data_IF_411873051464
#
_entry.id   IF_411873051464
#
_cell.length_a   1.000
_cell.length_b   1.000
_cell.length_c   1.000
_cell.angle_alpha   90.00
_cell.angle_beta   90.00
_cell.angle_gamma   90.00
#
_symmetry.space_group_name_H-M   'P 1'
#
loop_
_entity.id
_entity.type
_entity.pdbx_description
1 polymer ?
#
# COMPACT_ATOMS: atom_id res chain seq x y z
N UNK A 1 -28.59 1.28 -2.87
CA UNK A 1 -27.42 0.26 -2.34
C UNK A 1 -26.65 1.12 -3.66
N UNK A 2 -25.23 0.07 -2.78
CA UNK A 2 -24.21 0.12 -4.21
C UNK A 2 -24.12 -0.84 -5.05
N UNK A 3 -23.50 -1.20 -6.42
CA UNK A 3 -23.72 -1.59 -6.92
C UNK A 3 -22.44 -3.17 -6.44
N UNK A 4 -22.69 -4.17 -6.95
CA UNK A 4 -22.12 -5.24 -6.99
C UNK A 4 -20.52 -5.49 -6.86
N UNK A 5 -20.32 -4.86 -7.90
CA UNK A 5 -19.24 -4.20 -8.39
C UNK A 5 -18.03 -3.43 -7.89
N UNK A 6 -19.24 -2.37 -7.78
CA UNK A 6 -18.69 -0.91 -6.53
C UNK A 6 -18.59 -1.59 -5.74
N UNK A 7 -19.21 -2.48 -4.85
CA UNK A 7 -18.58 -3.21 -3.72
C UNK A 7 -17.54 -3.60 -3.01
N UNK A 8 -17.39 -4.59 -4.25
CA UNK A 8 -16.24 -5.76 -4.00
C UNK A 8 -14.71 -4.90 -4.26
N UNK A 9 -14.90 -3.13 -5.28
CA UNK A 9 -13.64 -2.39 -5.22
C UNK A 9 -13.02 -1.67 -3.68
N UNK A 10 -14.37 -1.51 -3.54
CA UNK A 10 -14.19 -0.72 -1.99
C UNK A 10 -13.51 -1.79 -1.07
N UNK A 11 -14.30 -3.03 -1.26
CA UNK A 11 -13.61 -4.20 -0.27
C UNK A 11 -11.91 -4.54 -0.20
N UNK A 12 -11.72 -4.09 -1.59
CA UNK A 12 -10.26 -5.09 -2.17
C UNK A 12 -9.09 -3.04 -1.89
N UNK A 13 -9.78 -2.06 -1.79
CA UNK A 13 -9.18 -1.04 -1.56
C UNK A 13 -9.39 -0.88 -0.23
N UNK A 14 -10.16 -1.14 0.61
CA UNK A 14 -10.12 -1.41 2.37
C UNK A 14 -8.68 -2.19 2.61
N UNK A 15 -8.95 -3.11 1.62
CA UNK A 15 -7.19 -4.41 2.35
C UNK A 15 -6.27 -3.83 1.80
N UNK A 16 -6.28 -3.24 0.73
CA UNK A 16 -5.10 -2.63 0.39
C UNK A 16 -4.29 -1.35 1.76
N UNK A 17 -5.73 -0.85 1.94
CA UNK A 17 -5.50 0.13 2.93
C UNK A 17 -4.67 -0.37 4.35
N UNK A 18 -5.54 -1.53 4.70
CA UNK A 18 -5.43 -2.17 6.04
C UNK A 18 -4.10 -2.90 5.77
N UNK A 19 -4.13 -3.06 4.92
CA UNK A 19 -2.68 -4.44 4.82
C UNK A 19 -1.39 -3.07 5.23
N UNK A 20 -1.43 -2.61 4.42
CA UNK A 20 -0.19 -1.15 4.85
C UNK A 20 -0.03 -0.56 6.47
N UNK A 21 -0.98 -0.69 6.97
CA UNK A 21 -1.09 -0.23 8.57
C UNK A 21 -0.69 -1.93 9.39
N UNK A 22 -1.10 -2.99 8.84
CA UNK A 22 -0.87 -4.02 9.56
C UNK A 22 0.83 -4.16 9.00
N UNK A 23 1.49 -4.36 7.96
CA UNK A 23 2.78 -4.57 7.64
C UNK A 23 4.24 -3.53 8.13
N UNK A 24 3.30 -2.31 8.26
CA UNK A 24 3.85 -1.19 9.26
C UNK A 24 4.22 -1.54 10.69
N UNK A 25 3.17 -2.18 11.04
CA UNK A 25 2.91 -2.07 12.73
C UNK A 25 3.34 -3.21 13.36
N UNK A 26 3.55 -4.79 12.44
CA UNK A 26 3.81 -5.51 13.39
C UNK A 26 4.15 -6.04 14.63
N UNK A 27 5.76 -5.31 14.63
CA UNK A 27 6.29 -5.46 16.08
C UNK A 27 5.74 -4.95 17.37
N UNK A 28 4.75 -3.73 16.85
CA UNK A 28 4.44 -2.49 17.98
C UNK A 28 2.97 -3.61 18.56
N UNK A 29 2.50 -4.09 17.60
CA UNK A 29 1.41 -5.04 17.46
C UNK A 29 1.29 -5.94 18.68
N UNK A 30 2.65 -7.21 18.29
CA UNK A 30 3.08 -8.26 18.85
C UNK A 30 3.43 -7.70 20.08
N UNK A 31 3.83 -6.39 20.86
CA UNK A 31 4.07 -5.87 21.75
C UNK A 31 2.67 -5.75 22.65
N UNK A 32 1.78 -5.89 22.10
CA UNK A 32 0.41 -5.29 22.66
C UNK A 32 -0.48 -6.64 22.46
N UNK A 33 -0.13 -8.61 21.98
CA UNK A 33 -0.42 -9.52 22.65
C UNK A 33 -1.46 -9.66 20.75
N UNK A 34 -0.99 -9.02 20.01
CA UNK A 34 -1.84 -9.03 18.70
C UNK A 34 -0.72 -9.74 17.69
N UNK A 35 -1.24 -10.40 16.83
CA UNK A 35 -0.76 -11.27 15.92
C UNK A 35 -1.91 -11.60 14.50
N UNK A 36 -1.67 -11.00 13.69
CA UNK A 36 -2.02 -10.58 12.18
C UNK A 36 -1.47 -12.38 11.06
N UNK A 37 -0.77 -13.05 11.35
CA UNK A 37 -0.42 -14.15 10.66
C UNK A 37 -0.55 -15.10 11.91
N UNK A 38 -0.37 -16.30 11.76
CA UNK A 38 -0.11 -17.25 12.25
C UNK A 38 1.78 -17.77 13.15
N UNK A 39 2.33 -17.42 11.63
CA UNK A 39 3.81 -17.13 12.06
C UNK A 39 4.13 -16.63 13.12
N UNK A 40 3.28 -15.55 13.29
CA UNK A 40 3.77 -14.70 14.71
C UNK A 40 3.34 -14.93 15.86
N UNK A 41 2.03 -15.46 16.05
CA UNK A 41 1.78 -16.36 17.34
C UNK A 41 2.79 -16.68 18.42
N UNK A 42 3.92 -17.36 17.65
CA UNK A 42 4.83 -17.98 18.94
C UNK A 42 5.87 -17.02 18.91
N UNK A 43 6.00 -15.76 18.65
CA UNK A 43 6.80 -14.33 18.79
C UNK A 43 5.89 -13.49 19.60
N UNK A 44 4.47 -13.99 20.43
CA UNK A 44 4.09 -13.24 21.36
C UNK A 44 4.55 -13.13 22.71
N UNK A 45 4.97 -11.77 23.17
CA UNK A 45 5.60 -11.66 24.49
C UNK A 45 7.08 -12.12 24.76
N UNK A 46 7.47 -12.38 22.90
CA UNK A 46 9.18 -12.18 23.06
C UNK A 46 9.62 -11.17 23.24
N UNK A 47 10.92 -10.96 23.43
CA UNK A 47 11.78 -10.05 22.64
C UNK A 47 11.78 -9.54 21.06
N UNK A 48 11.82 -8.38 20.71
CA UNK A 48 11.97 -8.11 19.19
C UNK A 48 12.94 -8.44 18.58
N UNK A 49 14.28 -8.70 19.20
CA UNK A 49 15.63 -9.46 18.50
C UNK A 49 15.47 -11.24 18.19
N UNK A 50 14.27 -11.83 19.34
CA UNK A 50 14.11 -13.40 19.15
C UNK A 50 13.49 -13.25 17.66
N UNK A 51 12.73 -12.33 17.43
CA UNK A 51 11.45 -12.54 16.18
C UNK A 51 11.56 -11.43 15.00
N UNK A 52 13.02 -11.34 14.75
CA UNK A 52 13.61 -10.53 13.60
C UNK A 52 13.14 -11.11 12.47
N UNK A 53 13.62 -12.88 12.15
CA UNK A 53 13.74 -12.87 11.02
C UNK A 53 12.48 -13.66 10.50
N UNK A 54 11.20 -13.83 11.18
CA UNK A 54 10.16 -14.33 10.98
C UNK A 54 9.10 -13.00 10.83
N UNK A 55 9.49 -11.93 11.71
CA UNK A 55 8.62 -10.51 11.14
C UNK A 55 9.05 -10.08 9.75
N UNK A 56 10.06 -10.13 9.85
CA UNK A 56 10.73 -9.99 8.56
C UNK A 56 10.22 -10.46 7.44
N UNK A 57 10.12 -12.19 7.26
CA UNK A 57 9.52 -13.10 6.03
C UNK A 57 7.75 -12.54 6.33
N UNK A 58 7.05 -12.43 7.53
CA UNK A 58 6.03 -12.57 7.05
C UNK A 58 5.63 -10.77 7.09
N UNK A 59 6.47 -9.82 6.79
CA UNK A 59 6.46 -8.36 6.54
C UNK A 59 6.51 -8.84 5.31
N UNK A 60 7.43 -9.66 4.39
CA UNK A 60 7.84 -9.55 3.07
C UNK A 60 6.40 -10.18 2.49
N UNK A 61 6.07 -11.04 2.69
CA UNK A 61 4.54 -11.91 2.47
C UNK A 61 3.31 -10.81 2.16
N UNK A 62 3.10 -10.46 3.42
CA UNK A 62 2.25 -9.46 3.47
C UNK A 62 2.41 -8.10 2.92
N UNK A 63 3.63 -7.95 2.06
CA UNK A 63 3.98 -6.48 1.34
C UNK A 63 3.43 -7.51 0.05
N UNK A 64 4.01 -8.41 -0.34
CA UNK A 64 3.79 -8.86 -1.80
C UNK A 64 2.18 -8.69 -2.22
N UNK A 65 1.89 -9.58 -1.09
CA UNK A 65 0.13 -9.52 -1.61
C UNK A 65 -0.71 -8.08 -1.64
N UNK A 66 -0.09 -7.22 -0.76
CA UNK A 66 -0.94 -5.59 -0.43
C UNK A 66 -0.55 -5.30 -1.90
N UNK A 67 0.93 -5.72 -2.32
CA UNK A 67 0.97 -4.50 -3.67
C UNK A 67 0.18 -5.25 -4.59
N UNK A 68 -0.05 -6.72 -5.05
CA UNK A 68 -0.85 -7.38 -5.59
C UNK A 68 -1.98 -6.71 -5.48
N UNK A 69 -2.59 -6.18 -4.45
CA UNK A 69 -3.86 -5.14 -4.17
C UNK A 69 -3.94 -4.06 -4.91
N UNK A 70 -3.40 -3.04 -5.55
CA UNK A 70 -3.05 -1.78 -5.89
C UNK A 70 -4.29 -1.47 -7.12
N UNK A 71 -4.12 -2.84 -8.38
CA UNK A 71 -5.42 -2.34 -9.16
C UNK A 71 -6.42 -2.36 -8.44
N UNK A 72 -6.96 -2.68 -7.68
CA UNK A 72 -8.16 -2.31 -7.31
C UNK A 72 -8.65 -1.01 -7.21
N UNK A 73 -7.69 -0.05 -6.63
CA UNK A 73 -7.66 1.40 -6.37
C UNK A 73 -7.92 2.34 -7.67
N UNK A 74 -7.30 1.76 -8.63
CA UNK A 74 -7.74 2.26 -10.21
C UNK A 74 -9.05 1.73 -10.46
N UNK A 75 -9.31 0.97 -10.39
CA UNK A 75 -10.76 -0.10 -10.56
C UNK A 75 -11.66 0.75 -9.85
N UNK A 76 -11.98 1.16 -8.52
CA UNK A 76 -12.80 2.34 -7.38
C UNK A 76 -12.45 3.26 -8.51
N UNK A 77 -11.63 4.59 -8.89
CA UNK A 77 -11.79 5.43 -9.45
C UNK A 77 -12.07 5.12 -10.82
N UNK A 78 -12.52 3.98 -11.51
CA UNK A 78 -13.08 3.98 -12.97
C UNK A 78 -14.80 4.12 -12.56
N UNK A 79 -15.21 3.07 -11.35
CA UNK A 79 -16.69 2.72 -11.05
C UNK A 79 -16.93 3.96 -10.53
N UNK A 80 -16.65 5.35 -9.74
CA UNK A 80 -17.13 6.20 -8.98
C UNK A 80 -17.12 7.17 -9.99
N UNK A 81 -19.00 7.69 -10.43
CA UNK A 81 -19.40 8.81 -11.25
C UNK A 81 -19.07 10.01 -10.07
N UNK A 82 -17.73 10.24 -10.39
CA UNK A 82 -17.57 11.61 -9.47
C UNK A 82 -17.39 12.96 -10.83
N UNK A 83 -17.72 14.00 -10.29
CA UNK A 83 -18.06 14.82 -11.09
C UNK A 83 -16.32 15.93 -11.83
N UNK A 84 -16.67 16.71 -12.52
CA UNK A 84 -15.35 17.32 -13.50
C UNK A 84 -14.64 17.49 -12.41
N UNK A 85 -14.95 18.70 -11.48
CA UNK A 85 -14.57 19.06 -10.06
C UNK A 85 -14.61 18.33 -8.51
N UNK A 86 -13.66 17.52 -8.29
CA UNK A 86 -14.06 16.95 -7.39
C UNK A 86 -13.27 16.45 -5.71
N UNK A 87 -13.14 17.21 -4.91
CA UNK A 87 -12.21 16.78 -3.86
C UNK A 87 -11.95 15.54 -3.50
N UNK A 88 -13.03 14.89 -3.43
CA UNK A 88 -12.95 13.31 -3.44
C UNK A 88 -11.60 12.61 -4.18
N UNK A 89 -11.62 12.84 -5.01
CA UNK A 89 -10.49 12.26 -6.46
C UNK A 89 -9.16 12.76 -5.47
N UNK A 90 -9.17 14.19 -4.96
CA UNK A 90 -7.87 14.98 -4.59
C UNK A 90 -7.37 14.22 -3.21
N UNK A 91 -8.46 13.71 -2.39
CA UNK A 91 -8.20 12.81 -1.13
C UNK A 91 -8.10 11.48 -1.46
N UNK A 92 -8.22 11.14 -2.91
CA UNK A 92 -8.04 9.90 -3.33
C UNK A 92 -6.04 9.66 -3.99
N UNK A 93 -6.22 10.75 -4.47
CA UNK A 93 -4.50 11.13 -4.77
C UNK A 93 -3.28 10.87 -3.37
N UNK A 94 -4.04 11.86 -2.64
CA UNK A 94 -3.43 11.72 -1.49
C UNK A 94 -2.81 10.44 -0.67
N UNK A 95 -4.29 9.59 -0.52
CA UNK A 95 -3.95 8.52 0.10
C UNK A 95 -3.43 7.48 -0.63
N UNK A 96 -3.48 7.54 -1.86
CA UNK A 96 -2.79 6.60 -2.63
C UNK A 96 -1.16 6.97 -2.47
N UNK A 97 -0.84 8.22 -2.68
CA UNK A 97 0.70 8.47 -2.49
C UNK A 97 1.19 8.46 -0.90
N UNK A 98 0.39 8.62 -0.02
CA UNK A 98 0.99 8.23 1.18
C UNK A 98 0.99 6.43 1.33
N UNK A 99 0.07 5.87 0.85
CA UNK A 99 -0.06 4.59 1.18
C UNK A 99 1.31 3.94 0.27
N UNK A 100 1.64 4.75 -0.98
CA UNK A 100 2.99 4.32 -1.29
C UNK A 100 4.41 4.13 -0.90
N UNK A 101 4.33 5.33 -0.21
CA UNK A 101 5.45 5.98 0.33
C UNK A 101 5.52 4.78 2.10
N UNK A 102 4.13 4.64 2.21
CA UNK A 102 4.02 3.62 3.71
C UNK A 102 4.86 2.45 3.64
N UNK A 103 4.49 1.68 1.82
CA UNK A 103 4.93 0.56 1.25
C UNK A 103 6.23 0.73 1.06
N UNK A 104 6.89 1.15 0.70
CA UNK A 104 8.43 1.49 0.00
C UNK A 104 9.03 1.27 1.80
N UNK A 105 8.71 2.20 2.82
CA UNK A 105 9.04 1.74 4.28
C UNK A 105 8.93 0.52 4.84
N UNK A 106 7.73 -0.21 4.13
CA UNK A 106 7.72 -1.53 4.57
C UNK A 106 8.72 -2.55 3.98
N UNK A 107 8.69 -2.11 2.72
CA UNK A 107 9.84 -3.31 1.98
C UNK A 107 11.03 -2.35 2.19
N UNK A 108 11.70 -1.31 2.85
CA UNK A 108 12.42 -1.80 3.74
C UNK A 108 13.64 -2.03 4.87
N UNK A 109 11.90 -2.13 5.84
CA UNK A 109 12.10 -3.42 7.20
C UNK A 109 12.15 -4.57 6.91
N UNK A 110 11.82 -5.11 5.37
CA UNK A 110 11.21 -6.13 5.02
C UNK A 110 13.17 -6.94 4.72
N UNK A 111 13.68 -5.70 4.41
CA UNK A 111 15.51 -6.00 3.83
C UNK A 111 15.24 -5.93 2.56
N UNK A 112 14.56 -5.27 1.77
CA UNK A 112 14.48 -5.30 0.41
C UNK A 112 14.30 -3.75 0.08
N UNK A 113 15.01 -3.50 -1.29
CA UNK A 113 15.30 -2.30 -2.09
C UNK A 113 13.81 -1.74 -2.22
N UNK A 114 13.59 -0.39 -1.43
CA UNK A 114 12.31 -0.12 -1.97
C UNK A 114 12.44 0.48 -3.55
N UNK A 115 11.25 0.55 -4.48
CA UNK A 115 11.06 1.12 -5.64
C UNK A 115 11.37 2.59 -5.30
N UNK A 116 11.21 3.15 -7.05
CA UNK A 116 11.29 4.93 -6.84
C UNK A 116 9.96 5.42 -6.79
N UNK A 117 9.88 6.83 -5.83
CA UNK A 117 8.63 6.95 -5.50
C UNK A 117 9.38 8.69 -4.85
N UNK A 118 8.53 9.38 -5.32
CA UNK A 118 8.56 10.66 -4.04
C UNK A 118 8.09 10.71 -2.66
N UNK A 119 8.58 11.24 -2.09
CA UNK A 119 8.70 11.70 -0.85
C UNK A 119 9.11 12.85 -0.31
N UNK A 120 8.21 13.74 -1.50
CA UNK A 120 8.11 15.48 -1.45
C UNK A 120 6.87 15.30 -0.84
N UNK A 121 6.28 15.82 0.33
CA UNK A 121 5.10 16.32 0.58
C UNK A 121 4.26 17.33 0.07
N UNK A 122 5.17 18.30 -0.84
CA UNK A 122 4.61 19.64 -1.56
C UNK A 122 4.23 18.91 -2.87
N UNK A 123 4.82 17.36 -3.25
CA UNK A 123 4.90 16.89 -4.36
C UNK A 123 3.44 16.16 -4.33
N UNK A 124 3.24 15.53 -3.21
CA UNK A 124 2.09 15.29 -2.87
C UNK A 124 0.62 16.22 -2.62
N UNK A 125 0.52 17.27 -2.55
CA UNK A 125 -0.59 18.31 -1.88
C UNK A 125 -0.16 18.37 -3.40
N UNK A 126 0.64 18.84 -4.50
CA UNK A 126 0.28 20.20 -5.99
C UNK A 126 -0.68 18.89 -6.56
N UNK A 127 0.19 16.96 -6.64
CA UNK A 127 -1.02 16.32 -7.55
C UNK A 127 -2.60 16.25 -6.35
N UNK A 128 -2.90 16.37 -5.47
CA UNK A 128 -3.51 16.10 -5.14
C UNK A 128 -4.92 17.49 -5.44
N UNK A 129 -3.96 18.77 -5.50
CA UNK A 129 -4.89 19.85 -6.25
C UNK A 129 -5.05 19.71 -7.68
N UNK A 130 -4.00 19.04 -8.70
CA UNK A 130 -4.10 18.29 -9.96
C UNK A 130 -5.56 17.41 -9.74
N UNK A 131 -5.29 16.64 -9.18
CA UNK A 131 -6.65 15.47 -9.10
C UNK A 131 -8.02 16.03 -8.77
N UNK A 132 -8.16 17.21 -8.04
CA UNK A 132 -9.32 18.21 -7.96
C UNK A 132 -9.83 18.29 -9.03
N UNK A 133 -9.12 19.08 -10.05
CA UNK A 133 -9.40 19.69 -11.46
C UNK A 133 -9.29 18.73 -12.33
N UNK A 134 -8.85 17.43 -12.70
CA UNK A 134 -8.25 16.93 -13.52
C UNK A 134 -8.52 15.39 -13.26
N UNK A 135 -9.73 14.85 -13.82
CA UNK A 135 -9.52 13.15 -13.54
C UNK A 135 -8.72 12.42 -14.51
N UNK A 136 -8.21 13.10 -15.80
CA UNK A 136 -6.69 12.33 -16.42
C UNK A 136 -5.48 12.39 -15.90
N UNK A 137 -5.71 13.85 -14.80
CA UNK A 137 -4.36 13.46 -13.77
C UNK A 137 -4.26 12.23 -12.97
N UNK A 138 -5.40 12.25 -12.10
CA UNK A 138 -5.89 11.21 -11.34
C UNK A 138 -5.32 9.91 -11.74
N UNK A 139 -6.01 9.26 -13.15
CA UNK A 139 -5.69 8.09 -13.38
C UNK A 139 -3.99 8.22 -14.20
N UNK A 140 -3.43 9.02 -14.51
CA UNK A 140 -2.09 9.27 -14.45
C UNK A 140 -1.10 8.92 -13.38
N UNK A 141 -1.93 9.50 -12.35
CA UNK A 141 -1.06 9.03 -10.99
C UNK A 141 -1.41 7.56 -10.48
N UNK A 142 -2.45 7.59 -10.85
CA UNK A 142 -2.60 5.67 -9.82
C UNK A 142 -1.83 5.19 -11.01
N UNK A 143 -1.99 4.77 -12.37
CA UNK A 143 -1.68 3.86 -13.03
C UNK A 143 -0.38 3.96 -12.98
N UNK A 144 0.70 4.85 -12.22
CA UNK A 144 1.97 4.78 -12.47
C UNK A 144 2.18 4.37 -10.97
N UNK A 145 1.73 4.78 -10.27
CA UNK A 145 2.27 3.81 -8.88
C UNK A 145 1.72 2.21 -8.79
N UNK A 146 0.65 2.45 -9.65
CA UNK A 146 0.13 1.00 -9.60
C UNK A 146 1.47 -0.10 -10.13
N UNK A 147 1.17 0.54 -11.43
CA UNK A 147 3.07 0.02 -12.30
C UNK A 147 4.12 -0.59 -11.70
N UNK A 148 4.11 0.28 -10.21
CA UNK A 148 5.83 0.29 -9.95
C UNK A 148 5.49 -0.71 -8.76
N UNK A 149 4.49 -0.34 -8.16
CA UNK A 149 3.82 -1.80 -6.93
C UNK A 149 3.75 -2.92 -7.35
N UNK A 150 3.20 -3.40 -8.66
CA UNK A 150 3.19 -4.41 -9.26
C UNK A 150 4.66 -4.85 -9.94
N UNK A 151 5.20 -3.86 -10.54
CA UNK A 151 6.77 -4.67 -10.60
C UNK A 151 7.23 -4.76 -9.46
N UNK A 152 7.41 -4.15 -8.48
CA UNK A 152 8.23 -4.48 -6.70
C UNK A 152 7.27 -5.34 -6.67
N UNK A 153 6.42 -6.11 -6.21
CA UNK A 153 5.50 -7.07 -6.06
C UNK A 153 6.65 -8.57 -6.62
N UNK A 154 6.70 -8.49 -7.90
CA UNK A 154 7.01 -9.35 -8.42
C UNK A 154 8.55 -9.31 -8.58
N UNK A 155 9.57 -8.21 -8.18
CA UNK A 155 11.06 -8.36 -7.36
C UNK A 155 10.83 -9.19 -6.54
N UNK A 156 10.38 -8.22 -5.23
CA UNK A 156 10.40 -9.35 -4.05
C UNK A 156 9.69 -10.38 -3.99
N UNK A 157 8.54 -11.26 -4.56
CA UNK A 157 8.52 -12.59 -5.20
C UNK A 157 9.84 -13.39 -5.16
N UNK A 158 10.31 -12.73 -6.62
CA UNK A 158 11.47 -13.48 -7.02
C UNK A 158 12.91 -13.31 -6.65
N UNK A 159 13.08 -12.79 -4.86
CA UNK A 159 13.65 -12.83 -4.16
C UNK A 159 14.85 -11.31 -5.24
N UNK A 160 14.51 -10.91 -6.03
CA UNK A 160 15.26 -10.14 -6.45
C UNK A 160 16.20 -8.70 -5.54
N UNK A 161 16.92 -8.95 -4.67
CA UNK A 161 17.25 -7.64 -4.09
C UNK A 161 18.54 -6.65 -4.98
N UNK A 162 18.80 -6.64 -5.99
CA UNK A 162 19.57 -6.40 -6.72
C UNK A 162 19.13 -5.07 -7.04
N UNK A 163 19.85 -4.17 -5.91
CA UNK A 163 19.43 -2.43 -6.36
C UNK A 163 19.61 -1.84 -7.08
N UNK A 164 18.86 -0.93 -7.92
CA UNK A 164 19.23 0.61 -8.71
C UNK A 164 19.16 1.30 -8.13
#
# INVERSE_FOLDING_TARGET
PLSAPLTEQISRVSEFIQLANITRDIERDLLRGVAYHPSLLPCLGRPASESVDTVRAVRKELLVRALHRAPAFTGLMKELPLPAFSPARGSAVVMLMFTDRYYRGCAVKAGQAPWRGSDSTLWIVWSSVLGVISSRWTRRVAHRIEGRMLAAAEDIAAGRSDGI
#
